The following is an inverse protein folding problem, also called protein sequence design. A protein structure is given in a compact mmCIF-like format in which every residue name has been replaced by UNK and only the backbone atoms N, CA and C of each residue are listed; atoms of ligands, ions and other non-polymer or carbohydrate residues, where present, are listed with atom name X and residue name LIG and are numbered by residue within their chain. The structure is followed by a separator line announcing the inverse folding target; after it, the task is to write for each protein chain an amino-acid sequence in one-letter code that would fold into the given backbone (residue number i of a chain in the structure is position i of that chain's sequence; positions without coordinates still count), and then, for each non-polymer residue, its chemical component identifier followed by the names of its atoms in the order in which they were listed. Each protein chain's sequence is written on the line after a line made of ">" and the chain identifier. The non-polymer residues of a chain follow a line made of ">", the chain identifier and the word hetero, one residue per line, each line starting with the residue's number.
data_IF_463221848181
#
_entry.id   IF_463221848181
#
_cell.length_a   1.000
_cell.length_b   1.000
_cell.length_c   1.000
_cell.angle_alpha   90.00
_cell.angle_beta   90.00
_cell.angle_gamma   90.00
#
_symmetry.space_group_name_H-M   'P 1'
#
loop_
_entity.id
_entity.type
_entity.pdbx_description
1 polymer ?
#
# COMPACT_ATOMS: atom_id res chain seq x y z
N UNK A 1 -26.03 25.21 -25.86
CA UNK A 1 -24.75 24.97 -25.77
C UNK A 1 -24.71 25.66 -24.07
N UNK A 2 -24.03 24.58 -23.15
CA UNK A 2 -23.46 24.96 -22.05
C UNK A 2 -22.58 26.01 -22.02
N UNK A 3 -23.06 27.40 -21.63
CA UNK A 3 -21.66 28.05 -21.49
C UNK A 3 -20.66 27.60 -20.49
N UNK A 4 -19.45 27.13 -20.36
CA UNK A 4 -18.48 27.30 -19.66
C UNK A 4 -19.03 28.48 -18.27
N UNK A 5 -19.27 28.26 -17.21
CA UNK A 5 -19.19 28.75 -16.38
C UNK A 5 -18.16 29.06 -15.70
N UNK A 6 -17.45 30.21 -15.93
CA UNK A 6 -15.35 30.64 -15.05
C UNK A 6 -15.78 30.73 -13.58
N UNK A 7 -16.63 31.32 -13.19
CA UNK A 7 -17.02 31.34 -11.99
C UNK A 7 -17.21 29.98 -11.17
N UNK A 8 -17.90 29.16 -11.70
CA UNK A 8 -18.47 27.73 -10.99
C UNK A 8 -17.01 26.94 -11.31
N UNK A 9 -16.38 27.17 -12.39
CA UNK A 9 -14.84 26.51 -12.04
C UNK A 9 -13.85 27.17 -11.56
N UNK A 10 -13.66 28.14 -10.51
CA UNK A 10 -12.89 28.65 -9.93
C UNK A 10 -13.20 28.26 -8.21
N UNK A 11 -14.49 28.16 -8.52
CA UNK A 11 -14.97 27.65 -7.16
C UNK A 11 -15.04 26.18 -6.85
N UNK A 12 -15.07 25.41 -7.83
CA UNK A 12 -15.14 24.14 -7.74
C UNK A 12 -13.32 24.06 -7.81
N UNK A 13 -12.53 24.30 -7.71
CA UNK A 13 -10.94 24.12 -8.04
C UNK A 13 -10.52 24.34 -6.24
N UNK A 14 -11.29 25.62 -5.77
CA UNK A 14 -11.13 25.63 -3.89
C UNK A 14 -11.39 24.73 -3.54
N UNK A 15 -12.63 24.30 -3.35
CA UNK A 15 -13.64 23.36 -3.11
C UNK A 15 -12.48 21.58 -2.71
N UNK A 16 -12.18 21.70 -4.52
CA UNK A 16 -11.05 20.48 -4.63
C UNK A 16 -9.98 20.36 -3.65
N UNK A 17 -9.32 21.85 -3.77
CA UNK A 17 -8.30 22.01 -3.26
C UNK A 17 -8.13 22.04 -1.41
N UNK A 18 -9.27 22.85 -0.88
CA UNK A 18 -9.86 22.11 0.62
C UNK A 18 -9.21 20.96 1.20
N UNK A 19 -9.31 19.64 -0.01
CA UNK A 19 -9.33 18.34 0.40
C UNK A 19 -7.76 17.78 0.32
N UNK A 20 -7.07 18.24 -0.22
CA UNK A 20 -5.60 17.96 -0.48
C UNK A 20 -4.70 18.20 1.12
N UNK A 21 -5.11 18.61 2.15
CA UNK A 21 -4.49 18.80 3.45
C UNK A 21 -4.77 16.77 4.31
N UNK A 22 -5.92 16.55 3.55
CA UNK A 22 -6.63 14.77 3.84
C UNK A 22 -5.71 13.74 3.30
N UNK A 23 -6.43 14.46 2.11
CA UNK A 23 -4.76 13.39 0.97
C UNK A 23 -3.40 13.46 1.24
N UNK A 24 -3.34 14.40 1.88
CA UNK A 24 -1.68 14.36 2.17
C UNK A 24 -1.40 13.21 3.35
N UNK A 25 -2.89 13.45 4.07
CA UNK A 25 -2.26 12.77 5.44
C UNK A 25 -2.25 11.71 4.85
N UNK A 26 -3.30 10.88 4.24
CA UNK A 26 -3.61 9.63 3.83
C UNK A 26 -2.34 9.07 2.82
N UNK A 27 -1.74 10.31 2.26
CA UNK A 27 -0.22 9.52 1.65
C UNK A 27 0.65 9.20 2.49
N UNK A 28 0.62 10.42 3.32
CA UNK A 28 1.97 10.21 4.38
C UNK A 28 1.93 8.63 5.83
N UNK A 29 0.79 9.40 5.77
CA UNK A 29 0.56 7.51 7.02
C UNK A 29 0.75 6.51 6.33
N UNK A 30 0.19 6.33 4.88
CA UNK A 30 -0.05 4.86 4.15
C UNK A 30 1.26 5.12 3.93
N UNK A 31 2.30 5.52 3.53
CA UNK A 31 4.12 5.60 3.27
C UNK A 31 4.73 4.96 4.51
N UNK A 32 4.61 5.64 5.35
CA UNK A 32 5.36 5.38 6.99
C UNK A 32 4.89 4.04 7.26
N UNK A 33 3.78 3.56 6.93
CA UNK A 33 3.45 1.93 7.41
C UNK A 33 3.85 1.09 6.65
N UNK A 34 3.87 1.54 4.78
CA UNK A 34 4.12 0.45 3.77
C UNK A 34 5.76 0.66 4.18
N UNK A 35 6.33 1.46 3.76
CA UNK A 35 7.84 1.22 3.76
C UNK A 35 8.21 0.10 4.75
N UNK A 36 8.52 -0.05 5.71
CA UNK A 36 9.29 -0.43 6.63
C UNK A 36 8.19 -2.10 6.49
N UNK A 37 7.18 -2.30 6.32
CA UNK A 37 5.91 -3.65 6.13
C UNK A 37 6.97 -4.24 4.74
N UNK A 38 6.56 -3.25 3.68
CA UNK A 38 6.78 -3.33 2.20
C UNK A 38 8.71 -4.07 1.98
N UNK A 39 9.37 -3.56 2.58
CA UNK A 39 10.41 -3.76 2.98
C UNK A 39 11.05 -5.29 3.39
N UNK A 40 10.66 -5.22 4.78
CA UNK A 40 10.15 -6.53 5.35
C UNK A 40 9.51 -7.61 4.64
N UNK A 41 8.72 -7.50 3.94
CA UNK A 41 8.24 -8.99 3.07
C UNK A 41 9.07 -9.20 1.73
N UNK A 42 9.67 -7.53 1.26
CA UNK A 42 10.63 -7.85 0.22
C UNK A 42 12.10 -9.09 0.49
N UNK A 43 12.11 -8.81 1.56
CA UNK A 43 13.30 -9.90 2.47
C UNK A 43 12.90 -11.34 2.80
N UNK A 44 11.48 -11.56 2.81
CA UNK A 44 10.80 -12.75 2.96
C UNK A 44 10.44 -13.09 2.00
N UNK A 45 10.76 -12.76 0.74
CA UNK A 45 10.52 -13.23 -0.34
C UNK A 45 11.75 -13.59 -1.17
N UNK A 46 13.01 -12.71 -0.96
CA UNK A 46 14.68 -13.22 -1.46
C UNK A 46 15.11 -14.30 -0.64
N UNK A 47 14.60 -14.54 0.46
CA UNK A 47 14.83 -15.61 1.33
C UNK A 47 14.03 -16.82 1.07
N UNK A 48 13.20 -17.12 0.59
CA UNK A 48 12.38 -18.42 0.11
C UNK A 48 11.86 -18.44 1.32
N UNK A 49 11.49 -18.37 2.29
CA UNK A 49 10.62 -19.06 3.38
C UNK A 49 9.38 -19.68 3.06
N UNK A 50 9.38 -20.99 2.92
CA UNK A 50 8.55 -21.78 2.21
C UNK A 50 6.78 -21.18 1.84
N UNK A 51 6.68 -21.12 3.30
CA UNK A 51 5.38 -20.53 4.24
C UNK A 51 4.90 -18.76 3.77
N UNK A 52 6.05 -18.36 4.12
CA UNK A 52 5.41 -16.87 4.14
C UNK A 52 6.13 -16.39 3.08
N UNK A 53 6.85 -16.71 1.82
CA UNK A 53 6.91 -16.44 0.95
C UNK A 53 5.72 -16.60 -0.07
N UNK A 54 4.60 -18.00 0.00
CA UNK A 54 3.95 -18.00 -0.76
C UNK A 54 2.94 -17.29 0.09
N UNK A 55 2.63 -16.83 1.26
CA UNK A 55 1.82 -16.37 1.38
C UNK A 55 1.65 -14.27 1.27
N UNK A 56 3.09 -13.82 0.62
CA UNK A 56 2.96 -12.86 0.57
C UNK A 56 2.84 -12.48 -1.17
N UNK A 57 3.06 -13.97 -2.06
CA UNK A 57 2.58 -13.99 -3.30
C UNK A 57 1.61 -14.05 -3.84
N UNK A 58 0.51 -14.41 -2.78
CA UNK A 58 -0.97 -14.93 -2.99
C UNK A 58 -1.59 -13.09 -2.26
N UNK A 59 -1.01 -12.53 -1.41
CA UNK A 59 -1.29 -11.49 -1.42
C UNK A 59 -1.21 -10.44 -2.35
N UNK A 60 -0.39 -10.02 -2.87
CA UNK A 60 0.61 -9.14 -3.91
C UNK A 60 -0.22 -9.53 -5.24
N UNK A 61 -0.32 -11.07 -5.14
CA UNK A 61 -1.33 -11.37 -6.53
C UNK A 61 -2.80 -10.53 -6.64
N UNK A 62 -3.08 -10.79 -5.89
CA UNK A 62 -4.49 -9.95 -5.11
C UNK A 62 -4.71 -8.99 -5.18
N UNK A 63 -4.23 -8.39 -4.54
CA UNK A 63 -3.51 -6.79 -4.58
C UNK A 63 -3.71 -5.71 -5.88
N UNK A 64 -2.46 -6.45 -6.64
CA UNK A 64 -2.01 -6.21 -7.93
C UNK A 64 -2.79 -6.51 -9.15
N UNK A 65 -3.48 -7.45 -8.99
CA UNK A 65 -4.38 -7.89 -9.80
C UNK A 65 -5.94 -7.39 -9.42
N UNK A 66 -6.28 -6.90 -8.63
CA UNK A 66 -7.26 -6.10 -8.20
C UNK A 66 -7.38 -4.53 -8.35
N UNK A 67 -8.33 -3.48 -9.47
CA UNK A 67 -8.73 -2.66 -9.33
C UNK A 67 -8.40 -1.73 -8.03
N UNK A 68 -7.78 -0.71 -7.22
CA UNK A 68 -8.12 0.03 -6.29
C UNK A 68 -9.28 0.56 -5.64
N UNK A 69 -9.92 0.95 -6.94
CA UNK A 69 -11.60 1.15 -6.36
C UNK A 69 -12.02 -0.12 -5.62
N UNK A 70 -12.03 -1.60 -6.20
CA UNK A 70 -12.61 -2.47 -5.61
C UNK A 70 -12.41 -2.67 -4.42
N UNK A 71 -11.10 -2.62 -3.94
CA UNK A 71 -10.50 -2.98 -2.70
C UNK A 71 -11.18 -1.88 -1.91
N UNK A 72 -10.80 -0.38 -2.46
CA UNK A 72 -11.84 0.46 -1.49
C UNK A 72 -13.10 0.46 -1.14
N UNK A 73 -13.98 -0.40 -2.29
CA UNK A 73 -15.07 -0.85 -1.92
C UNK A 73 -15.65 -1.99 -0.77
N UNK A 74 -14.12 -2.89 -1.19
CA UNK A 74 -14.51 -4.30 0.03
C UNK A 74 -14.30 -3.74 0.86
N UNK A 75 -13.01 -2.84 1.73
CA UNK A 75 -12.94 -2.54 3.25
C UNK A 75 -14.14 -1.13 3.47
N UNK A 76 -14.41 -0.49 2.34
CA UNK A 76 -15.28 0.32 3.40
C UNK A 76 -17.08 -0.90 3.64
N UNK A 77 -17.24 -1.72 3.07
CA UNK A 77 -18.09 -2.50 3.21
C UNK A 77 -17.99 -3.96 4.26
N UNK A 78 -16.96 -4.74 4.28
CA UNK A 78 -16.53 -5.46 5.02
C UNK A 78 -16.04 -5.13 6.37
N UNK A 79 -14.98 -3.79 6.89
CA UNK A 79 -14.39 -3.71 7.64
C UNK A 79 -15.71 -3.17 9.23
N UNK A 80 -16.21 -2.36 8.41
CA UNK A 80 -17.79 -1.88 9.54
C UNK A 80 -18.43 -3.20 10.45
N UNK A 81 -18.70 -4.42 9.66
CA UNK A 81 -19.12 -5.40 9.98
C UNK A 81 -17.83 -6.58 10.76
N UNK A 82 -16.75 -6.53 10.60
CA UNK A 82 -16.01 -6.81 11.12
C UNK A 82 -15.85 -5.70 12.48
N UNK A 83 -15.79 -4.60 12.40
CA UNK A 83 -15.57 -4.03 14.04
C UNK A 83 -16.47 -4.19 14.63
N UNK A 84 -17.85 -4.19 14.12
CA UNK A 84 -18.84 -4.48 15.25
C UNK A 84 -19.17 -5.54 15.64
N UNK A 85 -18.54 -6.85 14.86
CA UNK A 85 -18.65 -8.15 15.73
C UNK A 85 -17.33 -7.97 16.89
N UNK A 86 -16.29 -7.37 16.66
CA UNK A 86 -15.46 -7.35 17.60
C UNK A 86 -15.93 -6.65 18.94
N UNK A 87 -16.57 -5.57 18.74
CA UNK A 87 -17.13 -4.56 19.69
C UNK A 87 -18.31 -5.32 20.50
N UNK A 88 -19.11 -6.11 19.84
CA UNK A 88 -19.93 -6.97 20.49
C UNK A 88 -19.67 -7.92 21.54
N UNK A 89 -18.24 -8.77 21.01
CA UNK A 89 -17.70 -9.78 21.34
C UNK A 89 -16.63 -9.18 22.93
N UNK A 90 -16.41 -7.78 22.10
CA UNK A 90 -15.50 -7.49 24.06
C UNK A 90 -16.40 -6.78 24.82
N UNK A 91 -17.81 -6.68 24.98
CA UNK A 91 -18.97 -5.91 25.23
C UNK A 91 -18.46 -4.81 25.32
N UNK A 92 -18.13 -4.18 24.55
CA UNK A 92 -17.66 -2.85 24.81
C UNK A 92 -19.07 -1.65 24.12
N UNK A 93 -19.21 -0.44 24.97
CA UNK A 93 -20.03 0.23 24.71
C UNK A 93 -20.08 1.39 23.90
N UNK A 94 -19.10 0.95 23.02
CA UNK A 94 -17.99 1.59 21.74
C UNK A 94 -19.54 1.34 20.56
N UNK A 95 -19.91 2.24 19.61
CA UNK A 95 -20.80 2.14 18.20
C UNK A 95 -19.81 2.24 17.33
N UNK A 96 -20.15 1.71 15.95
CA UNK A 96 -19.39 1.70 14.60
C UNK A 96 -19.60 3.07 14.32
N UNK A 97 -20.71 3.50 14.98
CA UNK A 97 -20.49 5.12 14.17
C UNK A 97 -19.91 6.04 14.96
N UNK A 98 -19.13 5.28 16.28
CA UNK A 98 -18.05 6.41 16.44
C UNK A 98 -16.81 6.07 15.61
N UNK A 99 -16.83 5.25 14.78
CA UNK A 99 -15.53 5.22 14.24
C UNK A 99 -14.85 5.90 12.93
N UNK A 100 -14.00 6.60 12.97
CA UNK A 100 -14.06 7.51 12.17
C UNK A 100 -13.75 6.88 10.84
N UNK A 101 -14.50 7.49 9.75
CA UNK A 101 -14.68 5.99 7.69
C UNK A 101 -12.57 6.65 7.73
N UNK A 102 -11.67 7.37 8.20
CA UNK A 102 -10.76 7.73 7.95
C UNK A 102 -9.66 6.43 8.13
N UNK A 103 -9.96 5.64 9.27
CA UNK A 103 -9.14 4.92 9.36
C UNK A 103 -9.48 3.43 8.27
N UNK A 104 -10.60 3.31 7.88
CA UNK A 104 -10.64 2.82 6.81
C UNK A 104 -10.22 2.90 5.38
N UNK A 105 -9.36 4.49 5.21
CA UNK A 105 -8.40 4.75 4.03
C UNK A 105 -7.83 4.80 4.51
N UNK A 106 -6.96 4.61 5.71
CA UNK A 106 -5.44 4.76 5.82
C UNK A 106 -5.21 2.89 5.85
N UNK A 107 -6.02 2.04 5.53
CA UNK A 107 -5.95 0.22 6.14
C UNK A 107 -5.77 0.14 4.26
N UNK A 108 -6.67 0.57 3.49
CA UNK A 108 -6.67 0.33 2.21
C UNK A 108 -5.57 0.96 1.84
N UNK A 109 -5.60 2.08 1.73
CA UNK A 109 -3.85 2.52 0.79
C UNK A 109 -2.67 2.19 2.02
N UNK A 110 -2.69 1.95 2.87
CA UNK A 110 -1.35 1.01 3.33
C UNK A 110 -1.30 -0.11 2.92
N UNK A 111 -2.14 -1.17 2.97
CA UNK A 111 -2.36 -2.52 2.36
C UNK A 111 -1.93 -2.17 0.84
N UNK A 112 -2.73 -1.45 -0.06
CA UNK A 112 -2.45 -1.22 -1.66
C UNK A 112 -0.85 -1.06 -1.68
N UNK A 113 -0.69 -0.11 -1.01
CA UNK A 113 1.29 0.24 -1.37
C UNK A 113 2.29 -0.23 -0.48
N UNK A 114 1.77 -1.39 0.85
CA UNK A 114 2.86 -2.46 0.78
C UNK A 114 2.88 -3.35 -0.25
N UNK A 115 1.87 -3.65 -0.73
CA UNK A 115 1.95 -4.52 -1.94
C UNK A 115 3.24 -4.54 -3.41
N UNK A 116 2.84 -2.85 -3.47
CA UNK A 116 3.64 -1.81 -4.63
C UNK A 116 5.01 -2.26 -3.93
N UNK A 117 4.70 -1.73 -3.00
CA UNK A 117 6.13 -1.39 -2.79
C UNK A 117 7.31 -2.47 -2.41
N UNK A 118 6.48 -3.68 -1.94
CA UNK A 118 7.75 -4.88 -1.66
C UNK A 118 8.07 -5.81 -3.21
N UNK A 119 7.08 -5.26 -4.17
CA UNK A 119 7.81 -5.40 -5.64
C UNK A 119 8.98 -4.91 -5.83
N UNK A 120 8.77 -3.50 -5.51
CA UNK A 120 9.64 -2.42 -5.95
C UNK A 120 11.13 -2.34 -5.27
N UNK A 121 11.14 -3.29 -3.99
CA UNK A 121 12.40 -3.34 -2.92
C UNK A 121 12.80 -4.61 -3.49
N UNK A 122 11.87 -5.47 -3.82
CA UNK A 122 12.18 -6.83 -4.14
C UNK A 122 13.29 -6.85 -5.84
N UNK A 123 12.73 -5.79 -6.46
CA UNK A 123 13.42 -5.65 -7.81
C UNK A 123 14.79 -4.84 -6.85
N UNK A 124 15.09 -3.91 -6.65
CA UNK A 124 15.98 -3.15 -6.92
C UNK A 124 17.08 -4.23 -5.89
N UNK A 125 17.08 -4.54 -4.60
CA UNK A 125 17.85 -5.68 -4.66
C UNK A 125 18.54 -6.76 -5.27
N UNK A 126 17.37 -7.16 -5.62
CA UNK A 126 17.78 -8.40 -6.86
C UNK A 126 18.87 -7.28 -7.77
N UNK A 127 18.81 -6.60 -8.13
CA UNK A 127 19.72 -5.52 -9.29
C UNK A 127 20.94 -5.20 -8.81
N UNK A 128 20.91 -4.96 -7.90
CA UNK A 128 22.24 -4.82 -6.17
C UNK A 128 22.89 -6.32 -6.62
N UNK A 129 22.49 -7.00 -6.03
CA UNK A 129 23.29 -8.51 -5.92
C UNK A 129 24.00 -9.05 -7.18
N UNK A 130 23.19 -8.96 -8.71
CA UNK A 130 23.72 -9.35 -9.93
C UNK A 130 24.61 -8.31 -10.17
N UNK A 131 24.96 -6.97 -9.98
CA UNK A 131 25.58 -5.94 -10.46
C UNK A 131 27.38 -6.61 -9.28
N UNK A 132 26.96 -7.18 -8.20
CA UNK A 132 28.41 -7.34 -7.35
C UNK A 132 28.75 -8.54 -7.40
N UNK A 133 27.62 -9.63 -8.24
CA UNK A 133 28.07 -10.78 -8.49
C UNK A 133 29.25 -10.61 -9.96
N UNK A 134 28.53 -9.96 -10.72
CA UNK A 134 29.59 -9.37 -12.34
C UNK A 134 30.82 -8.63 -11.76
N UNK A 135 30.82 -7.81 -11.09
CA UNK A 135 31.89 -6.97 -10.86
C UNK A 135 32.80 -8.20 -9.98
N UNK A 136 32.62 -9.01 -9.20
CA UNK A 136 33.61 -10.04 -8.67
C UNK A 136 33.90 -11.03 -9.31
N UNK A 137 33.15 -10.91 -10.69
CA UNK A 137 33.61 -12.21 -11.60
C UNK A 137 34.64 -11.60 -12.45
N UNK A 138 34.39 -10.30 -12.56
CA UNK A 138 35.27 -9.24 -13.72
C UNK A 138 36.78 -9.34 -13.22
N UNK A 139 36.95 -9.29 -12.31
CA UNK A 139 37.85 -8.91 -11.09
C UNK A 139 38.73 -9.94 -10.96
N UNK A 140 38.11 -11.15 -10.35
CA UNK A 140 38.95 -12.25 -10.25
C UNK A 140 39.34 -12.95 -11.51
N UNK A 141 38.53 -12.48 -12.68
CA UNK A 141 39.48 -13.10 -13.54
C UNK A 141 40.59 -12.20 -14.60
N UNK A 142 40.14 -10.87 -13.97
CA UNK A 142 41.34 -9.74 -14.71
C UNK A 142 42.68 -10.24 -13.99
N UNK A 143 42.90 -10.68 -13.19
CA UNK A 143 43.85 -11.27 -11.91
C UNK A 143 44.26 -12.41 -12.27
N UNK A 144 43.90 -13.08 -13.29
CA UNK A 144 45.12 -14.30 -13.93
C UNK A 144 45.06 -14.24 -15.64
N UNK A 145 45.17 -12.97 -15.93
CA UNK A 145 46.00 -12.17 -17.42
C UNK A 145 47.06 -11.90 -17.26
#
# INVERSE_FOLDING_TARGET
>A
MQTLDLHFMWEAFFIALSGAPITLLITVVALLISIPVGFFFSLVRLNGTPVLDQLCRIYISFVRGTPLIIQIFLIYNVMPILVERFLRSTHSTMSIFDVNPIWYAFLVFSLHTIAILTEVFRSALKTVQKSQLELHFKVGNGAQA
#
